data_IF_113355634132
#
_entry.id   IF_113355634132
#
_cell.length_a   1.000
_cell.length_b   1.000
_cell.length_c   1.000
_cell.angle_alpha   90.00
_cell.angle_beta   90.00
_cell.angle_gamma   90.00
#
_symmetry.space_group_name_H-M   'P 1'
#
loop_
_entity.id
_entity.type
_entity.pdbx_description
1 polymer ?
#
# COMPACT_ATOMS: atom_id res chain seq x y z
N UNK A 1 -10.60 -11.53 -18.89
CA UNK A 1 -9.97 -10.33 -18.40
C UNK A 1 -9.64 -9.75 -17.31
N UNK A 2 -8.37 -9.51 -17.40
CA UNK A 2 -8.13 -9.12 -16.14
C UNK A 2 -8.06 -7.67 -16.13
N UNK A 3 -8.32 -7.67 -14.89
CA UNK A 3 -8.76 -6.13 -14.38
C UNK A 3 -7.22 -4.99 -13.76
N UNK A 4 -7.13 -4.48 -14.76
CA UNK A 4 -6.50 -3.86 -14.36
C UNK A 4 -6.47 -2.30 -13.37
N UNK A 5 -5.27 -2.15 -11.97
CA UNK A 5 -5.89 -1.24 -11.20
C UNK A 5 -5.69 -0.09 -11.68
N UNK A 6 -6.78 0.84 -11.52
CA UNK A 6 -7.34 2.29 -11.78
C UNK A 6 -5.88 2.63 -12.19
N UNK A 7 -5.02 2.95 -11.52
CA UNK A 7 -3.98 3.80 -11.13
C UNK A 7 -2.77 3.38 -10.05
N UNK A 8 -1.80 3.78 -10.08
CA UNK A 8 -0.59 2.71 -9.52
C UNK A 8 -0.74 2.89 -7.83
N UNK A 9 -1.48 3.82 -7.42
CA UNK A 9 -1.28 3.61 -5.70
C UNK A 9 -2.51 2.60 -5.33
N UNK A 10 -3.42 2.11 -6.18
CA UNK A 10 -4.25 0.83 -6.08
C UNK A 10 -3.31 -0.14 -6.08
N UNK A 11 -2.46 -0.19 -7.01
CA UNK A 11 -1.92 -1.64 -7.31
C UNK A 11 -0.61 -1.77 -6.05
N UNK A 12 -0.10 -0.62 -5.37
CA UNK A 12 1.24 -0.43 -4.81
C UNK A 12 0.21 -0.88 -3.14
N UNK A 13 -0.88 -0.35 -3.24
CA UNK A 13 -1.86 -0.60 -1.83
C UNK A 13 -1.94 -1.96 -1.35
N UNK A 14 -2.05 -3.00 -2.76
CA UNK A 14 -3.09 -3.97 -3.07
C UNK A 14 -1.55 -4.51 -2.28
N UNK A 15 -0.06 -4.51 -2.70
CA UNK A 15 0.73 -4.91 -2.46
C UNK A 15 1.12 -5.00 -0.75
N UNK A 16 0.60 -3.47 -0.52
CA UNK A 16 0.95 -3.26 1.27
C UNK A 16 0.01 -4.15 1.93
N UNK A 17 -1.00 -4.41 1.20
CA UNK A 17 -2.12 -4.73 2.60
C UNK A 17 -1.74 -6.30 2.55
N UNK A 18 -1.28 -7.44 1.61
CA UNK A 18 -0.85 -9.06 1.36
C UNK A 18 0.20 -8.94 2.52
N UNK A 19 1.26 -8.05 2.40
CA UNK A 19 1.98 -8.08 3.85
C UNK A 19 1.73 -8.16 4.75
N UNK A 20 0.82 -6.78 5.05
CA UNK A 20 -0.19 -6.80 6.68
C UNK A 20 -0.67 -8.07 6.87
N UNK A 21 -1.48 -8.73 6.06
CA UNK A 21 -1.96 -10.07 6.09
C UNK A 21 -1.31 -10.94 6.39
N UNK A 22 -0.11 -10.91 5.77
CA UNK A 22 1.02 -12.32 6.44
C UNK A 22 1.23 -12.15 7.63
N UNK A 23 1.42 -10.97 7.75
CA UNK A 23 1.65 -10.56 9.09
C UNK A 23 0.83 -10.32 10.81
N UNK A 24 -0.51 -10.75 9.96
CA UNK A 24 -1.42 -10.46 10.90
C UNK A 24 -2.23 -9.82 11.41
N UNK A 25 -1.53 -8.61 10.67
CA UNK A 25 -1.75 -6.94 11.20
C UNK A 25 -3.28 -6.61 10.60
N UNK A 26 -3.78 -5.99 11.10
CA UNK A 26 -5.41 -5.40 11.20
C UNK A 26 -5.55 -3.75 10.40
N UNK A 27 -6.07 -3.66 9.54
CA UNK A 27 -6.06 -2.21 8.79
C UNK A 27 -7.22 -1.77 8.34
N UNK A 28 -7.68 -0.69 8.36
CA UNK A 28 -8.88 -0.31 7.68
C UNK A 28 -8.54 0.54 6.93
N UNK A 29 -8.71 0.73 5.67
CA UNK A 29 -8.61 1.83 4.44
C UNK A 29 -10.15 2.89 4.29
N UNK A 30 -9.60 4.10 4.91
CA UNK A 30 -10.59 5.38 4.63
C UNK A 30 -10.50 5.77 3.35
N UNK A 31 -10.73 7.14 3.01
CA UNK A 31 -11.01 7.57 1.23
C UNK A 31 -9.87 7.46 1.03
N UNK A 32 -8.68 8.11 1.73
CA UNK A 32 -7.36 8.16 0.61
C UNK A 32 -6.67 8.23 2.16
N UNK A 33 -6.37 7.37 2.75
CA UNK A 33 -5.74 6.94 3.83
C UNK A 33 -6.02 5.61 5.05
N UNK A 34 -5.06 5.08 5.62
CA UNK A 34 -5.53 4.04 6.03
C UNK A 34 -6.34 4.84 7.53
N UNK A 35 -6.46 4.43 8.80
CA UNK A 35 -7.63 5.38 9.42
C UNK A 35 -6.44 4.62 10.84
N UNK A 36 -5.67 3.82 11.19
CA UNK A 36 -4.37 3.57 11.87
C UNK A 36 -3.92 4.47 11.54
N UNK A 37 -3.14 5.37 12.76
CA UNK A 37 -2.37 6.06 12.12
C UNK A 37 -0.92 5.15 12.24
N UNK A 38 -0.63 3.81 12.86
CA UNK A 38 0.62 3.44 13.02
C UNK A 38 0.78 2.93 11.48
N UNK A 39 -0.21 2.13 11.01
CA UNK A 39 -0.53 1.57 9.79
C UNK A 39 -0.34 2.86 8.57
N UNK A 40 -1.17 3.86 8.77
CA UNK A 40 -0.63 4.63 7.66
C UNK A 40 0.79 5.31 7.76
N UNK A 41 1.41 5.15 8.45
CA UNK A 41 2.65 5.54 8.60
C UNK A 41 3.98 4.60 7.90
N UNK A 42 2.87 3.22 7.97
CA UNK A 42 3.85 2.33 7.89
C UNK A 42 3.71 2.04 6.03
N UNK A 43 2.43 2.61 5.78
CA UNK A 43 1.98 2.64 4.31
C UNK A 43 3.21 3.87 3.67
N UNK A 44 3.41 5.19 4.13
CA UNK A 44 3.87 6.23 3.96
C UNK A 44 5.03 5.87 3.43
N UNK A 45 5.52 4.69 4.32
CA UNK A 45 6.62 4.19 3.73
C UNK A 45 7.05 3.80 2.81
N UNK A 46 6.16 2.54 2.64
CA UNK A 46 6.14 1.69 1.87
C UNK A 46 5.86 2.10 0.36
N UNK A 47 5.15 3.15 0.32
CA UNK A 47 5.08 3.27 -0.63
C UNK A 47 6.09 4.42 -1.33
N UNK A 48 6.88 5.00 -0.76
CA UNK A 48 7.74 6.10 -1.11
C UNK A 48 9.06 5.06 -1.11
N UNK A 49 9.23 4.14 -0.43
CA UNK A 49 10.41 3.20 -1.15
C UNK A 49 10.33 2.21 -2.17
N UNK A 50 8.66 2.44 -2.67
CA UNK A 50 8.15 1.14 -3.75
C UNK A 50 8.88 2.24 -4.92
N UNK A 51 8.19 3.87 -5.13
CA UNK A 51 8.92 4.56 -6.09
C UNK A 51 9.87 4.75 -5.82
N UNK A 52 10.35 5.23 -4.83
CA UNK A 52 12.13 5.35 -4.90
C UNK A 52 12.43 3.79 -5.87
N UNK A 53 12.59 2.79 -5.54
CA UNK A 53 12.89 1.84 -6.31
C UNK A 53 12.77 1.83 -7.62
N UNK A 54 11.32 1.73 -8.04
CA UNK A 54 10.69 1.93 -9.60
C UNK A 54 11.87 3.35 -10.31
N UNK A 55 12.12 4.23 -9.64
CA UNK A 55 12.45 4.99 -10.52
C UNK A 55 14.18 5.16 -10.37
N UNK A 56 14.46 4.26 -9.67
CA UNK A 56 16.02 4.01 -9.48
C UNK A 56 16.16 2.86 -11.03
N UNK A 57 15.81 2.59 -11.36
CA UNK A 57 16.59 1.02 -12.78
C UNK A 57 16.86 1.88 -13.80
#
# INVERSE_FOLDING_TARGET
MAIKPKNQIDEIRQRFEEILALRGLSYEWGTNRYKSSNIQTKWRYFYLGYISNKENK
#
